data_IF_739656640494
#
_entry.id   IF_739656640494
#
_cell.length_a   1.000
_cell.length_b   1.000
_cell.length_c   1.000
_cell.angle_alpha   90.00
_cell.angle_beta   90.00
_cell.angle_gamma   90.00
#
_symmetry.space_group_name_H-M   'P 1'
#
loop_
_entity.id
_entity.type
_entity.pdbx_description
1 polymer ?
#
# COMPACT_ATOMS: atom_id res chain seq x y z
N UNK A 1 -22.11 -18.65 -10.06
CA UNK A 1 -21.81 -17.27 -9.33
C UNK A 1 -20.40 -17.45 -8.80
N UNK A 2 -19.61 -16.64 -10.02
CA UNK A 2 -17.91 -16.24 -9.92
C UNK A 2 -17.75 -15.27 -8.85
N UNK A 3 -17.56 -15.01 -7.94
CA UNK A 3 -17.51 -14.34 -7.16
C UNK A 3 -16.08 -13.69 -7.26
N UNK A 4 -16.03 -12.16 -8.31
CA UNK A 4 -14.90 -11.58 -8.63
C UNK A 4 -13.67 -10.94 -7.36
N UNK A 5 -13.70 -11.85 -6.43
CA UNK A 5 -12.74 -11.54 -5.00
C UNK A 5 -11.54 -12.63 -4.88
N UNK A 6 -11.09 -13.35 -6.24
CA UNK A 6 -9.64 -14.29 -5.87
C UNK A 6 -9.08 -13.49 -5.04
N UNK A 7 -7.85 -15.18 -4.65
CA UNK A 7 -6.38 -14.56 -3.95
C UNK A 7 -5.73 -13.21 -4.14
N UNK A 8 -5.98 -13.09 -5.31
CA UNK A 8 -4.49 -11.66 -5.96
C UNK A 8 -5.50 -10.53 -5.91
N UNK A 9 -6.49 -10.36 -5.61
CA UNK A 9 -7.39 -9.04 -5.58
C UNK A 9 -7.33 -8.90 -3.57
N UNK A 10 -7.29 -9.88 -2.77
CA UNK A 10 -7.29 -9.91 -1.28
C UNK A 10 -5.76 -9.56 -1.44
N UNK A 11 -4.52 -10.22 -1.69
CA UNK A 11 -3.49 -10.03 -1.95
C UNK A 11 -3.21 -8.47 -1.92
N UNK A 12 -3.52 -7.96 -2.91
CA UNK A 12 -2.74 -6.63 -3.66
C UNK A 12 -3.47 -6.24 -4.93
N UNK A 13 -4.37 -5.05 -4.53
CA UNK A 13 -5.03 -4.07 -5.80
C UNK A 13 -5.02 -3.40 -5.52
N UNK A 14 -5.72 -2.00 -6.57
CA UNK A 14 -5.70 -0.53 -6.03
C UNK A 14 -6.94 -0.17 -6.11
N UNK A 15 -7.32 0.31 -5.27
CA UNK A 15 -8.46 1.16 -4.90
C UNK A 15 -8.39 2.39 -5.33
N UNK A 16 -8.62 2.48 -6.32
CA UNK A 16 -8.94 4.18 -7.02
C UNK A 16 -7.37 4.36 -7.36
N UNK A 17 -6.49 5.27 -6.68
CA UNK A 17 -5.42 6.10 -6.90
C UNK A 17 -4.36 5.12 -5.56
N UNK A 18 -4.98 4.30 -5.00
CA UNK A 18 -4.05 3.96 -3.86
C UNK A 18 -4.15 2.63 -3.85
N UNK A 19 -3.22 1.93 -2.52
CA UNK A 19 -3.51 0.40 -2.49
C UNK A 19 -4.43 -0.11 -1.66
N UNK A 20 -4.39 -1.41 -1.78
CA UNK A 20 -5.53 -2.46 -0.98
C UNK A 20 -5.48 -3.40 -0.86
N UNK A 21 -6.09 -4.16 -0.26
CA UNK A 21 -5.90 -5.89 -0.20
C UNK A 21 -4.95 -5.60 0.94
N UNK A 22 -4.61 -7.17 1.59
CA UNK A 22 -3.61 -7.16 2.72
C UNK A 22 -2.57 -6.73 2.92
N UNK A 23 -1.86 -6.59 1.74
CA UNK A 23 -0.62 -5.71 1.62
C UNK A 23 -0.87 -4.57 2.26
N UNK A 24 -1.66 -3.15 1.87
CA UNK A 24 -1.98 -2.21 2.21
C UNK A 24 -2.66 -2.11 3.60
N UNK A 25 -3.13 -2.76 4.08
CA UNK A 25 -3.52 -2.80 5.54
C UNK A 25 -2.10 -2.85 6.27
N UNK A 26 -1.72 -3.77 5.98
CA UNK A 26 -0.15 -4.43 6.85
C UNK A 26 0.52 -3.06 7.11
N UNK A 27 0.89 -2.39 5.74
CA UNK A 27 1.31 -1.00 5.61
C UNK A 27 0.69 -0.19 6.49
N UNK A 28 -0.19 -0.13 6.49
CA UNK A 28 -1.10 1.06 7.71
C UNK A 28 -1.27 0.97 8.90
N UNK A 29 -1.21 -0.66 9.13
CA UNK A 29 -1.03 -1.24 10.84
C UNK A 29 0.68 -0.71 11.18
N UNK A 30 1.33 -1.26 10.36
CA UNK A 30 3.09 -0.71 10.63
C UNK A 30 3.39 0.74 10.76
N UNK A 31 2.87 1.62 9.88
CA UNK A 31 2.69 3.12 10.47
C UNK A 31 2.01 3.48 11.70
N UNK A 32 1.13 2.46 11.93
CA UNK A 32 -0.02 3.40 13.06
C UNK A 32 0.98 2.60 14.34
N UNK A 33 1.30 1.44 14.27
CA UNK A 33 2.47 1.10 15.38
C UNK A 33 3.57 1.64 15.21
N UNK A 34 4.31 2.34 14.64
CA UNK A 34 5.52 2.90 14.69
C UNK A 34 5.20 4.65 14.59
N UNK A 35 3.68 4.94 15.21
CA UNK A 35 3.50 6.34 15.51
C UNK A 35 3.51 7.33 14.04
N UNK A 36 3.86 6.66 12.99
CA UNK A 36 4.33 7.18 11.49
C UNK A 36 2.76 7.83 11.04
N UNK A 37 1.54 7.17 11.37
CA UNK A 37 0.35 7.85 11.42
C UNK A 37 -0.46 7.37 12.81
N UNK A 38 -1.37 8.61 12.54
CA UNK A 38 -2.51 8.82 13.68
C UNK A 38 -3.42 8.53 13.34
N UNK A 39 -4.24 7.59 12.77
CA UNK A 39 -5.48 7.17 12.12
C UNK A 39 -6.58 6.81 13.33
N UNK A 40 -7.75 7.57 13.12
CA UNK A 40 -8.93 7.74 13.21
C UNK A 40 -9.86 7.53 12.41
N UNK A 41 -11.20 7.41 12.45
CA UNK A 41 -12.52 6.64 12.01
C UNK A 41 -12.86 7.87 10.65
N UNK A 42 -12.74 9.19 11.17
CA UNK A 42 -12.75 10.39 10.44
C UNK A 42 -11.50 11.06 9.47
N UNK A 43 -10.77 10.14 9.78
CA UNK A 43 -8.78 10.66 9.33
C UNK A 43 -7.84 10.51 9.62
N UNK A 44 -6.80 10.98 9.09
CA UNK A 44 -5.34 10.69 9.58
C UNK A 44 -4.61 11.93 9.82
N UNK A 45 -3.41 11.41 10.23
CA UNK A 45 -2.11 12.68 10.00
C UNK A 45 -1.01 11.73 10.32
N UNK A 46 0.13 12.09 9.27
CA UNK A 46 1.13 11.82 9.73
C UNK A 46 1.84 12.92 10.53
N UNK A 47 2.87 12.00 11.29
CA UNK A 47 3.56 12.63 12.30
C UNK A 47 4.87 12.97 12.19
N UNK A 48 5.55 14.04 12.74
CA UNK A 48 6.75 13.87 12.04
C UNK A 48 7.70 13.33 12.13
N UNK A 49 7.67 12.16 12.94
CA UNK A 49 8.27 10.43 12.88
C UNK A 49 8.02 10.39 11.06
N UNK A 50 6.36 10.10 10.80
CA UNK A 50 6.29 9.48 9.61
C UNK A 50 6.96 9.86 8.35
N UNK A 51 6.75 11.42 8.36
CA UNK A 51 7.26 12.42 7.79
C UNK A 51 8.92 11.69 7.36
N UNK A 52 9.51 11.95 8.28
CA UNK A 52 10.69 11.56 8.31
C UNK A 52 11.08 9.78 7.77
N UNK A 53 10.52 9.00 8.14
CA UNK A 53 10.43 8.03 7.90
C UNK A 53 9.95 7.60 6.20
N UNK A 54 8.86 8.46 5.90
CA UNK A 54 8.55 7.62 4.54
C UNK A 54 9.23 9.35 3.50
N UNK A 55 10.33 10.46 3.93
CA UNK A 55 10.77 10.85 3.57
C UNK A 55 12.33 10.13 3.10
N UNK A 56 12.65 9.23 4.21
CA UNK A 56 14.18 8.41 4.12
C UNK A 56 13.78 7.14 3.87
N UNK A 57 12.61 6.45 2.87
CA UNK A 57 12.31 5.17 2.26
C UNK A 57 12.28 5.93 1.26
N UNK A 58 11.84 7.14 0.49
CA UNK A 58 12.09 7.86 -1.07
C UNK A 58 10.30 8.22 -1.03
N UNK A 59 9.79 7.94 -0.43
CA UNK A 59 8.50 8.47 -0.01
C UNK A 59 8.16 10.07 -0.30
N UNK A 60 7.65 10.58 -1.13
CA UNK A 60 7.76 12.12 -1.14
C UNK A 60 6.15 12.49 -1.13
N UNK A 61 5.85 13.35 -0.66
CA UNK A 61 3.82 13.90 -0.18
C UNK A 61 4.36 14.88 -0.50
N UNK A 62 5.27 15.53 -1.22
CA UNK A 62 5.23 16.70 -2.41
C UNK A 62 5.15 18.08 -1.69
N UNK A 63 6.56 17.92 -0.64
CA UNK A 63 7.02 19.04 -0.28
C UNK A 63 5.86 19.88 0.65
N UNK A 64 4.84 18.96 1.30
CA UNK A 64 3.75 19.08 2.41
C UNK A 64 4.51 18.75 4.08
N UNK A 65 5.90 18.89 3.96
CA UNK A 65 7.04 18.84 5.03
C UNK A 65 6.80 20.04 5.94
N UNK A 66 6.00 20.79 6.12
CA UNK A 66 5.65 21.92 6.82
C UNK A 66 4.30 21.72 8.12
N UNK A 67 3.26 21.34 6.93
CA UNK A 67 1.73 21.09 7.19
C UNK A 67 1.36 19.53 7.56
N UNK A 68 0.70 19.91 8.58
CA UNK A 68 -0.12 18.42 8.87
C UNK A 68 -0.49 17.72 7.35
N UNK A 69 -0.14 16.61 7.02
CA UNK A 69 -0.70 15.42 5.90
C UNK A 69 -1.75 15.26 5.97
N UNK A 70 -2.96 15.47 6.28
CA UNK A 70 -4.04 14.76 6.30
C UNK A 70 -4.41 13.23 5.49
N UNK A 71 -4.57 11.98 5.84
CA UNK A 71 -4.76 11.22 5.15
C UNK A 71 -6.01 10.92 5.47
N UNK A 72 -6.38 9.62 4.40
CA UNK A 72 -8.04 9.37 5.11
C UNK A 72 -7.90 7.72 5.03
N UNK A 73 -8.64 7.17 5.83
CA UNK A 73 -8.55 6.16 6.23
C UNK A 73 -9.91 5.31 5.33
N UNK A 74 -9.41 4.33 4.54
CA UNK A 74 -10.04 3.65 3.49
C UNK A 74 -10.48 1.99 3.99
N UNK A 75 -11.78 1.89 3.99
CA UNK A 75 -12.02 0.42 3.99
C UNK A 75 -11.71 -0.31 3.52
N UNK A 76 -10.72 -1.51 3.52
CA UNK A 76 -10.49 -2.62 2.92
C UNK A 76 -12.05 -3.43 3.27
N UNK A 77 -12.66 -3.92 2.04
CA UNK A 77 -13.97 -4.62 1.78
C UNK A 77 -13.51 -6.38 1.84
N UNK A 78 -12.24 -6.78 1.98
CA UNK A 78 -11.72 -8.36 2.15
C UNK A 78 -11.55 -8.33 3.27
N UNK A 79 -10.11 -6.92 3.88
CA UNK A 79 -9.94 -7.22 5.13
C UNK A 79 -10.88 -6.56 6.66
N UNK A 80 -12.01 -6.20 6.17
CA UNK A 80 -12.63 -5.18 7.03
C UNK A 80 -11.99 -4.44 8.12
N UNK A 81 -10.82 -3.76 7.30
CA UNK A 81 -10.04 -3.06 8.32
C UNK A 81 -9.16 -1.62 7.09
N UNK A 82 -8.90 -0.64 7.94
CA UNK A 82 -8.74 0.47 7.08
C UNK A 82 -7.13 0.13 6.41
N UNK A 83 -7.07 0.87 4.75
CA UNK A 83 -6.00 1.26 4.15
C UNK A 83 -5.86 2.70 4.19
N UNK A 84 -4.48 3.46 3.51
CA UNK A 84 -4.67 4.72 3.75
C UNK A 84 -4.74 5.00 2.23
N UNK A 85 -5.56 5.90 2.11
CA UNK A 85 -5.85 6.63 1.00
C UNK A 85 -5.63 8.56 0.92
N UNK A 86 -6.10 9.28 -0.21
CA UNK A 86 -5.62 10.60 -0.48
C UNK A 86 -3.97 10.18 -0.67
N UNK A 87 -3.66 11.61 -0.39
CA UNK A 87 -1.77 11.78 -1.17
C UNK A 87 -0.91 10.55 -0.54
N UNK A 88 -0.89 10.28 0.91
CA UNK A 88 -0.47 9.16 1.36
C UNK A 88 -0.44 8.31 0.65
N UNK A 89 -1.88 7.46 0.51
CA UNK A 89 -2.06 6.24 0.11
C UNK A 89 -1.25 6.46 -1.70
N UNK A 90 -1.63 7.52 -2.26
CA UNK A 90 -1.46 7.75 -3.72
C UNK A 90 0.11 7.41 -3.81
N UNK A 91 0.84 8.50 -3.11
CA UNK A 91 2.80 8.66 -2.70
C UNK A 91 2.95 7.15 -2.73
N UNK A 92 2.57 6.21 -1.92
CA UNK A 92 2.59 4.77 -1.30
C UNK A 92 2.74 3.81 -2.58
N UNK A 93 1.38 4.06 -3.35
CA UNK A 93 1.25 3.24 -4.79
C UNK A 93 2.36 3.51 -5.55
N UNK A 94 2.38 4.70 -5.89
CA UNK A 94 3.41 5.40 -6.86
C UNK A 94 4.82 4.77 -6.63
N UNK A 95 5.35 5.14 -5.19
CA UNK A 95 6.51 4.14 -4.90
C UNK A 95 6.46 2.82 -5.56
N UNK A 96 5.86 2.46 -4.57
CA UNK A 96 6.01 0.44 -5.02
C UNK A 96 5.68 0.38 -6.72
N UNK A 97 5.26 1.21 -7.14
CA UNK A 97 5.13 1.03 -8.89
C UNK A 97 6.66 1.25 -9.79
N UNK A 98 7.15 2.49 -9.03
CA UNK A 98 8.54 2.99 -9.29
C UNK A 98 9.46 2.12 -8.66
N UNK A 99 9.47 1.75 -7.84
CA UNK A 99 10.84 0.55 -7.09
C UNK A 99 10.58 -0.88 -8.15
N UNK A 100 9.32 -1.13 -8.50
CA UNK A 100 9.30 -2.65 -9.32
C UNK A 100 8.55 -3.48 -8.00
N UNK A 101 7.78 -3.01 -6.91
CA UNK A 101 7.50 -3.59 -6.05
C UNK A 101 5.92 -4.61 -6.56
N UNK A 102 5.60 -4.03 -6.99
CA UNK A 102 4.35 -3.96 -7.59
C UNK A 102 4.12 -4.13 -9.19
N UNK A 103 2.98 -4.78 -10.00
CA UNK A 103 2.95 -5.27 -11.22
C UNK A 103 1.72 -5.18 -11.50
N UNK A 104 1.02 -4.43 -12.86
CA UNK A 104 -0.23 -4.56 -13.18
C UNK A 104 -0.28 -6.57 -13.73
N UNK A 105 -1.49 -6.46 -13.40
CA UNK A 105 -2.51 -7.56 -13.82
C UNK A 105 -3.48 -7.09 -14.78
N UNK A 106 -3.21 -7.41 -16.03
CA UNK A 106 -3.71 -7.06 -16.99
C UNK A 106 -5.54 -6.90 -17.04
N UNK A 107 -5.97 -6.36 -17.36
CA UNK A 107 -7.72 -6.61 -17.01
C UNK A 107 -8.30 -6.56 -15.99
N UNK A 108 -7.42 -6.14 -14.88
CA UNK A 108 -7.71 -6.06 -13.17
C UNK A 108 -7.55 -5.05 -12.47
N UNK A 109 -7.88 -4.96 -11.29
CA UNK A 109 -6.98 -4.28 -10.22
C UNK A 109 -6.03 -4.86 -9.80
N UNK A 110 -6.16 -5.91 -9.37
CA UNK A 110 -5.11 -6.80 -8.92
C UNK A 110 -3.75 -6.44 -8.80
N UNK A 111 -2.84 -6.61 -8.46
CA UNK A 111 -1.14 -5.93 -8.36
C UNK A 111 -0.99 -7.50 -8.20
N UNK A 112 0.14 -8.35 -9.35
CA UNK A 112 1.17 -8.91 -8.56
C UNK A 112 2.57 -8.43 -7.71
N UNK A 113 2.81 -8.85 -6.38
CA UNK A 113 3.78 -8.75 -5.89
C UNK A 113 5.34 -9.54 -6.68
N UNK A 114 6.16 -8.25 -7.11
CA UNK A 114 7.12 -8.92 -7.35
C UNK A 114 8.74 -9.44 -6.40
N UNK A 115 9.18 -10.47 -7.03
CA UNK A 115 10.45 -10.61 -5.85
C UNK A 115 10.97 -9.42 -5.23
N UNK A 116 10.97 -8.17 -6.20
CA UNK A 116 11.63 -7.23 -5.28
C UNK A 116 11.24 -6.33 -4.51
N UNK A 117 9.53 -6.56 -4.62
CA UNK A 117 8.50 -6.20 -3.65
C UNK A 117 8.29 -6.89 -2.26
N UNK A 118 8.38 -8.14 -2.71
CA UNK A 118 9.12 -9.08 -1.45
C UNK A 118 9.99 -8.47 -0.04
N UNK A 119 11.09 -8.20 -1.53
CA UNK A 119 12.22 -8.10 -0.27
C UNK A 119 11.80 -6.55 0.22
N UNK A 120 11.50 -5.60 -0.76
CA UNK A 120 11.00 -4.14 -0.44
C UNK A 120 9.68 -3.75 0.43
N UNK A 121 9.07 -4.52 0.69
CA UNK A 121 7.94 -4.75 2.02
C UNK A 121 8.72 -5.24 2.95
N UNK A 122 9.61 -6.13 3.47
CA UNK A 122 9.93 -7.15 4.20
C UNK A 122 11.41 -5.86 4.63
N UNK A 123 11.89 -5.07 4.28
CA UNK A 123 12.78 -4.01 4.42
C UNK A 123 12.15 -3.37 5.07
N UNK A 124 10.94 -2.33 4.27
CA UNK A 124 10.88 -1.14 4.65
C UNK A 124 9.81 -0.96 6.08
N UNK A 125 9.03 -2.15 6.09
CA UNK A 125 8.10 -2.33 6.49
C UNK A 125 7.66 -3.39 7.89
N UNK A 126 8.27 -4.17 7.50
CA UNK A 126 8.61 -5.71 8.36
C UNK A 126 7.79 -6.45 7.71
N UNK A 127 7.43 -6.26 6.55
CA UNK A 127 5.44 -6.93 6.00
C UNK A 127 6.42 -8.22 5.20
N UNK A 128 6.08 -9.38 5.56
CA UNK A 128 5.93 -10.99 4.53
C UNK A 128 4.94 -11.00 3.62
N UNK A 129 4.56 -10.60 2.15
CA UNK A 129 3.39 -10.85 1.47
C UNK A 129 3.50 -12.39 1.40
N UNK A 130 1.81 -12.32 0.90
CA UNK A 130 1.57 -14.12 1.12
C UNK A 130 2.20 -14.03 -0.68
N UNK A 131 2.75 -15.15 -0.91
CA UNK A 131 2.85 -15.89 -1.93
C UNK A 131 1.72 -16.23 -3.44
N UNK A 132 1.56 -15.84 -4.11
CA UNK A 132 1.26 -16.12 -4.95
C UNK A 132 1.70 -16.90 -5.97
N UNK A 133 1.71 -18.21 -6.13
CA UNK A 133 2.56 -18.62 -6.98
C UNK A 133 1.84 -19.08 -8.11
N UNK A 134 2.34 -18.72 -9.42
CA UNK A 134 1.87 -18.82 -10.56
C UNK A 134 1.47 -17.58 -11.15
N UNK A 135 1.62 -16.76 -11.62
CA UNK A 135 1.48 -15.64 -12.78
C UNK A 135 3.19 -15.73 -13.66
N UNK A 136 2.71 -16.61 -14.38
CA UNK A 136 4.23 -17.15 -15.50
C UNK A 136 3.67 -16.19 -16.57
N UNK A 137 4.31 -14.72 -16.81
CA UNK A 137 4.22 -13.62 -17.69
C UNK A 137 4.11 -14.24 -18.85
N UNK A 138 2.77 -14.02 -19.68
CA UNK A 138 2.48 -15.09 -20.38
C UNK A 138 3.77 -13.74 -21.52
N UNK A 139 4.89 -14.16 -21.81
CA UNK A 139 5.67 -13.42 -22.86
C UNK A 139 4.90 -13.26 -24.47
N UNK A 140 4.12 -12.93 -24.74
CA UNK A 140 3.86 -12.02 -26.24
C UNK A 140 5.30 -12.55 -26.83
#
# INVERSE_FOLDING_TARGET
NHWRGGEALRNARTCYDHLAGRIAVAITDCLVERSCVLLDEDGGEVTKAGHAFLEGVGIDLGGASKRRVFCRPCLDWSERRPHLAGVVGASLLRHAFDRGWVERIRDSRALSITSAGKEGFAATFGIKPAIEEGVVAAKA
#
